data_IF_738861057559
#
_entry.id   IF_738861057559
#
_cell.length_a   1.000
_cell.length_b   1.000
_cell.length_c   1.000
_cell.angle_alpha   90.00
_cell.angle_beta   90.00
_cell.angle_gamma   90.00
#
_symmetry.space_group_name_H-M   'P 1'
#
loop_
_entity.id
_entity.type
_entity.pdbx_description
1 polymer ?
#
# COMPACT_ATOMS: atom_id res chain seq x y z
N UNK A 1 -56.92 -16.93 -29.76
CA UNK A 1 -55.34 -17.33 -29.05
C UNK A 1 -56.01 -15.51 -28.13
N UNK A 2 -56.49 -16.19 -26.60
CA UNK A 2 -56.65 -15.10 -25.66
C UNK A 2 -55.56 -14.16 -25.22
N UNK A 3 -56.32 -13.29 -25.02
CA UNK A 3 -55.29 -12.32 -24.28
C UNK A 3 -55.39 -12.11 -22.81
N UNK A 4 -55.43 -11.12 -21.76
CA UNK A 4 -54.14 -10.20 -21.48
C UNK A 4 -53.57 -10.23 -20.12
N UNK A 5 -52.90 -9.17 -19.64
CA UNK A 5 -52.40 -8.74 -18.41
C UNK A 5 -50.84 -9.26 -17.83
N UNK A 6 -50.25 -8.10 -17.81
CA UNK A 6 -50.51 -6.94 -16.81
C UNK A 6 -49.25 -7.73 -15.61
N UNK A 7 -48.37 -6.59 -14.37
CA UNK A 7 -47.29 -6.77 -13.55
C UNK A 7 -45.99 -6.77 -13.84
N UNK A 8 -45.04 -6.13 -13.74
CA UNK A 8 -45.30 -4.73 -12.68
C UNK A 8 -43.98 -3.56 -13.00
N UNK A 9 -44.13 -2.60 -13.17
CA UNK A 9 -43.88 -1.77 -12.70
C UNK A 9 -42.62 -1.46 -11.65
N UNK A 10 -41.93 -1.99 -11.29
CA UNK A 10 -41.07 -1.42 -9.98
C UNK A 10 -40.03 -0.47 -9.70
N UNK A 11 -40.45 0.91 -9.21
CA UNK A 11 -39.78 1.90 -8.76
C UNK A 11 -38.55 1.12 -8.50
N UNK A 12 -37.17 1.96 -8.85
CA UNK A 12 -36.19 2.17 -8.69
C UNK A 12 -35.65 3.01 -7.11
N UNK A 13 -36.66 2.70 -5.94
CA UNK A 13 -36.42 3.68 -4.51
C UNK A 13 -35.19 3.21 -4.26
N UNK A 14 -34.84 4.63 -3.89
CA UNK A 14 -33.35 5.20 -3.14
C UNK A 14 -33.25 4.33 -1.96
N UNK A 15 -32.70 3.36 -1.94
CA UNK A 15 -31.95 3.33 -0.46
C UNK A 15 -30.31 2.88 -0.99
N UNK A 16 -29.46 3.60 -1.35
CA UNK A 16 -28.24 3.26 -1.61
C UNK A 16 -28.30 4.06 0.01
N UNK A 17 -27.78 3.50 1.13
CA UNK A 17 -26.95 3.71 2.07
C UNK A 17 -25.48 4.34 1.54
N UNK A 18 -24.86 5.34 2.43
CA UNK A 18 -23.80 6.19 2.29
C UNK A 18 -22.83 5.12 3.07
N UNK A 19 -21.80 3.87 2.78
CA UNK A 19 -20.74 3.45 2.72
C UNK A 19 -20.00 4.99 3.43
N UNK A 20 -19.92 5.35 4.61
CA UNK A 20 -19.05 6.20 5.21
C UNK A 20 -17.92 5.69 5.12
N UNK A 21 -17.24 6.17 3.76
CA UNK A 21 -15.63 6.12 3.28
C UNK A 21 -14.84 6.63 4.72
N UNK A 22 -14.61 5.97 5.99
CA UNK A 22 -13.49 6.66 6.87
C UNK A 22 -12.20 7.25 6.10
N UNK A 23 -12.18 8.56 5.89
CA UNK A 23 -11.27 9.58 5.40
C UNK A 23 -10.52 9.50 7.37
N UNK A 24 -9.68 8.33 7.03
CA UNK A 24 -8.48 8.45 8.32
C UNK A 24 -7.43 9.33 7.28
N UNK A 25 -7.85 10.67 7.32
CA UNK A 25 -6.85 11.42 6.93
C UNK A 25 -5.82 11.47 8.00
N UNK A 26 -4.50 11.42 8.12
CA UNK A 26 -3.67 11.90 9.42
C UNK A 26 -4.11 12.67 10.16
N UNK A 27 -4.06 13.19 11.69
CA UNK A 27 -4.59 14.63 11.69
C UNK A 27 -3.49 15.66 11.83
N UNK A 28 -3.81 16.43 10.79
CA UNK A 28 -2.72 17.79 10.50
C UNK A 28 -2.07 18.86 11.44
N UNK A 29 -2.49 18.35 12.69
CA UNK A 29 -1.95 19.21 13.82
C UNK A 29 -0.27 18.83 14.45
N UNK A 30 0.27 18.36 14.03
CA UNK A 30 1.91 18.22 14.51
C UNK A 30 2.63 18.46 13.35
N UNK A 31 2.29 19.47 12.58
CA UNK A 31 3.44 20.08 11.55
C UNK A 31 4.17 21.30 12.46
N UNK A 32 5.44 21.14 13.01
CA UNK A 32 6.06 22.01 13.93
C UNK A 32 6.29 23.33 13.02
N UNK A 33 6.14 24.89 13.19
CA UNK A 33 6.46 25.67 13.00
C UNK A 33 7.38 25.89 11.82
N UNK A 34 6.67 25.63 10.48
CA UNK A 34 8.00 26.17 9.76
C UNK A 34 7.34 27.64 9.08
N UNK A 35 9.09 28.45 9.28
CA UNK A 35 9.00 29.76 9.19
C UNK A 35 8.29 30.36 7.50
N UNK A 36 7.64 31.00 7.32
CA UNK A 36 6.95 31.32 6.54
C UNK A 36 7.46 32.02 4.69
N UNK A 37 8.31 32.80 4.89
CA UNK A 37 9.00 33.73 4.18
C UNK A 37 9.85 33.44 3.14
N UNK A 38 10.74 32.15 2.66
CA UNK A 38 12.09 32.03 2.21
C UNK A 38 11.36 30.46 1.40
N UNK A 39 11.46 30.67 0.54
CA UNK A 39 11.98 28.91 -0.31
C UNK A 39 13.13 28.79 0.27
N UNK A 40 13.16 27.64 0.88
CA UNK A 40 14.10 26.59 1.31
C UNK A 40 14.72 26.33 0.38
N UNK A 41 16.18 26.77 -0.10
CA UNK A 41 16.55 25.98 -1.57
C UNK A 41 17.46 25.37 -1.10
N UNK A 42 17.36 23.79 -1.45
CA UNK A 42 18.43 22.33 -0.79
C UNK A 42 19.10 21.76 -1.88
N UNK A 43 20.28 21.12 -1.42
CA UNK A 43 21.06 20.67 -2.27
C UNK A 43 20.59 19.27 -2.50
N UNK A 44 20.61 19.18 -4.02
CA UNK A 44 20.40 17.77 -4.55
C UNK A 44 20.88 16.56 -4.03
N UNK A 45 22.03 16.74 -3.81
CA UNK A 45 22.77 15.96 -3.12
C UNK A 45 22.02 15.34 -1.50
N UNK A 46 22.33 16.38 -0.80
CA UNK A 46 21.42 16.40 0.39
C UNK A 46 20.02 15.65 0.51
N UNK A 47 19.22 16.13 -0.46
CA UNK A 47 18.13 15.82 -0.62
C UNK A 47 18.30 14.13 -1.15
N UNK A 48 18.99 14.28 -1.81
CA UNK A 48 19.61 12.34 -2.43
C UNK A 48 19.15 11.77 -1.44
N UNK A 49 20.21 12.26 -0.21
CA UNK A 49 20.88 11.17 0.93
C UNK A 49 19.25 11.43 2.07
N UNK A 50 18.87 11.87 2.13
CA UNK A 50 17.51 12.19 3.11
C UNK A 50 16.34 11.36 2.54
N UNK A 51 16.21 11.20 0.89
CA UNK A 51 15.19 9.92 0.03
C UNK A 51 15.93 8.73 0.51
N UNK A 52 17.49 8.59 0.21
CA UNK A 52 17.55 7.15 0.92
C UNK A 52 17.84 6.75 2.02
N UNK A 53 17.73 7.72 3.26
CA UNK A 53 17.43 7.67 4.51
C UNK A 53 16.28 7.14 5.09
N UNK A 54 15.02 8.11 4.32
CA UNK A 54 13.55 7.84 4.33
C UNK A 54 13.20 6.12 3.95
N UNK A 55 13.54 6.09 2.55
CA UNK A 55 13.48 4.39 2.38
C UNK A 55 13.96 3.59 2.93
N UNK A 56 15.14 3.53 3.97
CA UNK A 56 16.20 2.59 4.69
C UNK A 56 15.17 2.07 5.82
N UNK A 57 14.27 3.74 6.55
CA UNK A 57 13.69 3.56 7.82
C UNK A 57 11.87 3.17 7.57
N UNK A 58 11.84 3.06 5.98
CA UNK A 58 10.27 2.52 5.66
C UNK A 58 10.01 1.48 5.62
N UNK A 59 9.12 0.92 6.50
CA UNK A 59 8.15 -0.54 6.49
C UNK A 59 7.53 -0.96 5.24
N UNK A 60 7.16 0.28 4.70
CA UNK A 60 5.73 -0.05 3.16
C UNK A 60 6.57 0.87 2.01
N UNK A 61 6.40 0.41 0.88
CA UNK A 61 6.53 0.91 -0.06
C UNK A 61 5.95 2.47 0.36
N UNK A 62 7.38 3.63 -0.67
CA UNK A 62 6.55 5.33 -0.70
C UNK A 62 6.66 5.42 -1.84
N UNK A 63 5.23 6.28 -1.85
CA UNK A 63 5.20 7.15 -3.74
C UNK A 63 5.81 8.17 -3.67
N UNK A 64 6.26 8.40 -4.84
CA UNK A 64 7.16 9.74 -5.19
C UNK A 64 6.47 11.35 -4.32
N UNK A 65 5.21 11.01 -4.86
CA UNK A 65 4.20 12.03 -4.09
C UNK A 65 4.33 12.19 -2.17
N UNK A 66 4.36 10.75 -1.63
CA UNK A 66 4.68 11.28 -0.66
C UNK A 66 5.90 11.62 0.26
N UNK A 67 6.94 11.16 -0.72
CA UNK A 67 8.35 11.77 -0.63
C UNK A 67 8.37 13.04 -0.56
N UNK A 68 7.40 13.57 -1.90
CA UNK A 68 7.99 14.80 -2.00
C UNK A 68 7.70 15.83 -1.02
N UNK A 69 6.25 15.20 -0.59
CA UNK A 69 5.88 16.08 0.50
C UNK A 69 6.47 16.36 1.92
N UNK A 70 7.35 15.53 2.47
CA UNK A 70 8.17 15.45 3.70
C UNK A 70 8.92 16.91 2.99
N UNK A 71 9.42 17.38 1.79
CA UNK A 71 10.00 18.65 1.30
C UNK A 71 9.18 19.63 1.07
N UNK A 72 7.94 19.94 1.66
CA UNK A 72 7.26 21.07 1.64
C UNK A 72 7.96 22.13 1.93
N UNK A 73 7.96 23.67 1.64
CA UNK A 73 8.54 24.89 1.91
C UNK A 73 10.13 25.02 1.27
N UNK A 74 9.87 23.72 0.26
CA UNK A 74 11.91 23.42 -0.16
C UNK A 74 11.25 23.58 -1.56
N UNK A 75 11.79 24.85 -2.04
CA UNK A 75 10.62 24.61 -3.79
C UNK A 75 11.42 23.83 -4.79
N UNK A 76 12.72 23.53 -4.74
CA UNK A 76 13.77 22.93 -6.03
C UNK A 76 13.44 21.39 -5.71
N UNK A 77 12.76 21.06 -4.69
CA UNK A 77 12.10 19.28 -4.55
C UNK A 77 10.66 19.49 -4.59
N UNK A 78 10.50 18.74 -6.06
CA UNK A 78 9.45 18.25 -6.58
C UNK A 78 8.57 16.94 -6.72
N UNK A 79 7.49 16.22 -6.77
CA UNK A 79 7.79 14.95 -7.11
C UNK A 79 8.22 14.37 -8.64
N UNK A 80 8.50 15.49 -9.74
CA UNK A 80 9.66 15.11 -10.29
C UNK A 80 11.12 15.19 -10.27
N UNK A 81 11.54 15.73 -9.29
CA UNK A 81 12.64 15.82 -9.19
C UNK A 81 13.34 14.73 -8.22
N UNK A 82 11.99 14.58 -7.24
CA UNK A 82 12.03 12.97 -6.44
C UNK A 82 12.15 11.44 -7.06
N UNK A 83 11.47 11.78 -8.56
CA UNK A 83 11.68 10.78 -9.17
C UNK A 83 12.90 10.60 -9.99
N UNK A 84 13.45 11.45 -9.90
CA UNK A 84 14.75 11.62 -10.76
C UNK A 84 15.94 11.32 -9.80
N UNK A 85 15.74 11.86 -8.38
CA UNK A 85 16.72 11.45 -7.49
C UNK A 85 16.28 10.03 -7.04
N UNK A 86 15.60 9.22 -7.11
CA UNK A 86 14.83 7.93 -6.66
C UNK A 86 15.27 7.08 -8.24
N UNK A 87 15.70 7.47 -9.50
CA UNK A 87 16.13 6.85 -10.49
C UNK A 87 17.83 6.73 -10.52
N UNK A 88 18.48 7.52 -10.32
CA UNK A 88 19.94 7.77 -9.77
C UNK A 88 20.36 6.88 -8.40
N UNK A 89 19.40 6.83 -7.61
CA UNK A 89 19.40 6.18 -6.47
C UNK A 89 19.54 4.66 -6.72
N UNK A 90 18.56 3.84 -7.70
CA UNK A 90 18.53 2.80 -8.14
C UNK A 90 19.86 2.21 -9.55
N UNK A 91 19.89 3.13 -10.06
CA UNK A 91 21.40 3.18 -10.77
C UNK A 91 22.48 3.02 -9.78
N UNK A 92 22.75 4.03 -8.57
CA UNK A 92 23.63 3.71 -7.92
C UNK A 92 23.99 2.42 -6.36
N UNK A 93 23.02 1.77 -6.60
CA UNK A 93 22.38 0.40 -6.03
C UNK A 93 22.61 -1.03 -6.67
N UNK A 94 22.79 -0.77 -8.11
CA UNK A 94 22.92 -1.38 -9.02
C UNK A 94 24.35 -2.71 -8.63
N UNK A 95 25.12 -2.24 -8.32
CA UNK A 95 26.36 -3.35 -7.52
C UNK A 95 26.25 -3.31 -6.10
N UNK A 96 25.43 -2.72 -5.72
CA UNK A 96 25.11 -2.97 -3.75
C UNK A 96 24.60 -4.31 -3.46
N UNK A 97 24.35 -4.99 -2.17
CA UNK A 97 23.98 -5.96 -1.50
C UNK A 97 22.44 -5.56 -1.50
N UNK A 98 21.64 -4.59 -1.25
CA UNK A 98 20.67 -3.82 -0.95
C UNK A 98 19.75 -3.43 -2.45
N UNK A 99 18.89 -3.28 -2.94
CA UNK A 99 18.53 -2.49 -4.03
C UNK A 99 17.27 -1.63 -4.12
N UNK A 100 17.15 -0.83 -4.73
CA UNK A 100 15.49 -0.43 -4.96
C UNK A 100 14.94 -0.67 -5.77
N UNK A 101 13.60 -1.02 -5.30
CA UNK A 101 12.44 -1.40 -6.57
C UNK A 101 11.64 -0.59 -6.74
N UNK A 102 10.78 -0.44 -7.60
CA UNK A 102 9.33 0.05 -7.89
C UNK A 102 8.73 -0.96 -8.03
N UNK A 103 7.73 -0.82 -7.21
CA UNK A 103 5.87 -1.98 -6.74
C UNK A 103 5.09 -0.83 -7.32
N UNK A 104 3.57 -1.50 -7.30
CA UNK A 104 2.40 -0.87 -7.55
C UNK A 104 2.26 0.26 -6.89
N UNK A 105 2.60 -0.24 -5.22
CA UNK A 105 2.42 1.11 -4.01
C UNK A 105 3.59 2.20 -4.08
N UNK A 106 4.76 2.31 -5.09
CA UNK A 106 5.55 2.64 -4.67
C UNK A 106 7.42 2.22 -4.90
N UNK A 107 7.85 2.91 -4.37
CA UNK A 107 9.35 2.73 -4.44
C UNK A 107 9.91 1.80 -2.76
N UNK A 108 10.82 1.08 -2.63
CA UNK A 108 11.33 0.59 -1.45
C UNK A 108 12.42 0.03 -1.82
N UNK A 109 13.23 0.27 -0.87
CA UNK A 109 14.68 -1.04 -0.18
C UNK A 109 14.31 -1.66 -0.49
N UNK A 110 14.78 -2.90 -0.96
CA UNK A 110 15.39 -4.45 -0.57
C UNK A 110 16.80 -5.15 -0.39
N UNK A 111 16.33 -6.34 0.07
CA UNK A 111 17.52 -7.06 -0.19
C UNK A 111 17.40 -7.70 -1.69
N UNK A 112 18.88 -7.94 -2.10
CA UNK A 112 18.80 -8.96 -3.48
C UNK A 112 18.48 -9.99 -3.35
N UNK A 113 17.85 -10.94 -4.51
CA UNK A 113 16.81 -12.24 -4.49
C UNK A 113 18.03 -12.94 -4.12
N UNK A 114 19.02 -13.04 -4.38
CA UNK A 114 20.38 -13.70 -4.15
C UNK A 114 20.63 -14.26 -2.69
N UNK A 115 20.29 -12.83 -1.98
CA UNK A 115 20.53 -12.96 -0.29
C UNK A 115 19.42 -13.61 0.12
N UNK A 116 18.60 -13.93 -0.67
CA UNK A 116 16.75 -14.71 -0.06
C UNK A 116 17.08 -15.77 0.86
N UNK A 117 17.78 -16.52 0.55
CA UNK A 117 18.07 -18.21 1.03
C UNK A 117 18.39 -17.60 2.42
N UNK A 118 19.34 -16.83 2.63
CA UNK A 118 20.46 -16.31 4.00
C UNK A 118 19.26 -15.54 4.77
N UNK A 119 18.56 -14.85 4.34
CA UNK A 119 18.02 -13.76 5.01
C UNK A 119 16.68 -14.35 5.56
N UNK A 120 15.90 -15.57 5.11
CA UNK A 120 15.14 -16.61 5.17
C UNK A 120 15.54 -17.42 6.21
N UNK A 121 16.42 -17.85 6.59
CA UNK A 121 17.15 -18.83 7.50
C UNK A 121 17.29 -18.01 8.61
N UNK A 122 17.69 -16.34 8.75
CA UNK A 122 17.81 -15.29 9.70
C UNK A 122 16.96 -15.01 10.31
N UNK A 123 15.87 -14.41 9.18
CA UNK A 123 14.15 -13.98 9.94
C UNK A 123 13.75 -15.55 10.72
N UNK A 124 14.58 -16.95 10.74
CA UNK A 124 13.57 -17.78 11.27
C UNK A 124 12.22 -17.79 11.16
N UNK A 125 11.58 -17.78 10.31
CA UNK A 125 10.34 -17.68 9.97
C UNK A 125 9.90 -18.57 10.59
N UNK A 126 8.65 -18.57 11.55
CA UNK A 126 7.97 -19.12 11.84
C UNK A 126 7.45 -20.16 11.40
N UNK A 127 7.62 -21.00 10.60
CA UNK A 127 6.70 -21.50 9.61
C UNK A 127 5.18 -21.48 9.04
N UNK A 128 5.08 -19.95 8.30
CA UNK A 128 3.67 -19.88 7.87
C UNK A 128 2.78 -21.37 7.77
N UNK A 129 2.13 -21.32 8.93
CA UNK A 129 1.61 -22.88 9.17
C UNK A 129 0.47 -22.92 7.96
N UNK A 130 0.85 -23.30 6.83
CA UNK A 130 0.18 -23.39 5.70
C UNK A 130 -1.43 -23.96 5.91
N UNK A 131 -2.35 -23.34 6.00
CA UNK A 131 -3.66 -23.66 6.49
C UNK A 131 -4.09 -25.15 5.64
N UNK A 132 -4.30 -25.89 6.58
CA UNK A 132 -4.65 -27.30 5.94
C UNK A 132 -5.98 -26.91 5.28
N UNK A 133 -5.94 -28.30 4.12
CA UNK A 133 -7.09 -28.03 2.86
C UNK A 133 -8.72 -28.24 3.26
N UNK A 134 -8.70 -28.84 4.53
CA UNK A 134 -9.47 -28.91 5.32
C UNK A 134 -9.94 -27.29 5.40
N UNK A 135 -9.06 -26.47 6.51
CA UNK A 135 -9.02 -25.55 7.01
C UNK A 135 -9.97 -24.01 5.62
N UNK A 136 -8.74 -24.45 4.14
CA UNK A 136 -9.34 -23.69 3.20
C UNK A 136 -10.58 -23.88 2.58
N UNK A 137 -11.04 -25.08 2.68
CA UNK A 137 -12.43 -25.43 2.39
C UNK A 137 -13.41 -25.02 3.16
N UNK A 138 -12.95 -25.04 4.33
CA UNK A 138 -13.97 -23.98 5.37
C UNK A 138 -13.74 -22.36 5.18
N UNK A 139 -12.82 -22.21 5.01
CA UNK A 139 -13.08 -20.29 4.73
C UNK A 139 -13.82 -20.34 3.27
N UNK A 140 -13.76 -21.61 2.48
CA UNK A 140 -14.23 -21.08 0.92
C UNK A 140 -15.57 -20.91 1.11
N UNK A 141 -16.05 -21.91 2.48
CA UNK A 141 -18.15 -21.72 2.29
C UNK A 141 -17.96 -20.15 3.10
N UNK A 142 -17.50 -20.49 4.54
CA UNK A 142 -17.69 -19.01 4.90
C UNK A 142 -17.58 -17.61 3.94
N UNK A 143 -16.63 -18.01 3.23
CA UNK A 143 -16.24 -16.24 2.77
C UNK A 143 -17.56 -16.40 1.54
N UNK A 144 -18.15 -17.21 0.90
CA UNK A 144 -19.76 -16.94 -0.35
C UNK A 144 -20.74 -17.49 0.40
N UNK A 145 -21.12 -17.83 1.49
CA UNK A 145 -22.24 -18.05 2.15
C UNK A 145 -22.79 -17.52 3.40
N UNK A 146 -21.69 -16.35 4.02
CA UNK A 146 -22.00 -15.45 5.49
C UNK A 146 -23.51 -15.06 5.03
N UNK A 147 -24.05 -14.71 5.90
CA UNK A 147 -24.06 -15.34 7.41
C UNK A 147 -24.16 -17.20 7.62
N UNK A 148 -23.57 -18.18 7.89
CA UNK A 148 -23.74 -19.50 7.75
C UNK A 148 -23.46 -19.58 9.51
N UNK A 149 -23.67 -20.67 9.86
CA UNK A 149 -23.54 -21.52 11.13
C UNK A 149 -22.46 -22.68 11.00
N UNK A 150 -22.22 -23.29 11.95
CA UNK A 150 -21.09 -24.11 11.92
C UNK A 150 -21.94 -25.60 11.77
N UNK A 151 -22.97 -25.99 11.84
CA UNK A 151 -23.63 -27.01 11.39
C UNK A 151 -23.95 -26.86 10.16
N UNK A 152 -24.21 -25.85 9.22
CA UNK A 152 -24.64 -26.21 7.88
C UNK A 152 -22.85 -25.80 7.19
N UNK A 153 -21.88 -25.55 7.64
CA UNK A 153 -21.02 -26.05 6.84
C UNK A 153 -20.13 -27.15 7.24
N UNK A 154 -20.54 -28.07 8.06
CA UNK A 154 -20.07 -29.54 8.29
C UNK A 154 -21.34 -30.29 7.35
N UNK A 155 -22.22 -29.79 7.39
CA UNK A 155 -23.52 -30.19 6.35
C UNK A 155 -22.74 -30.08 4.68
N UNK A 156 -22.24 -28.86 3.72
CA UNK A 156 -21.67 -28.85 2.57
C UNK A 156 -20.17 -29.34 2.48
N UNK A 157 -19.61 -29.82 3.56
CA UNK A 157 -18.39 -30.29 3.49
C UNK A 157 -18.14 -31.97 3.29
#
# INVERSE_FOLDING_TARGET
MEEPRQETLFEIDEAHEPVEMAEDAPDEEEAGEFDKDAPLVMDLGEAKKIVESILFVASEPLRPRDISFLFKGVSNVNVKVVRKLLGELIEEYGDKTLQIIEVAEGFRLCTRAEFSPWVKRFLKTAKKTKLSQAALETLAILAYKQPITKAEIEEIR
#
